data_IF_101651663704
#
_entry.id   IF_101651663704
#
_cell.length_a   1.000
_cell.length_b   1.000
_cell.length_c   1.000
_cell.angle_alpha   90.00
_cell.angle_beta   90.00
_cell.angle_gamma   90.00
#
_symmetry.space_group_name_H-M   'P 1'
#
loop_
_entity.id
_entity.type
_entity.pdbx_description
1 polymer ?
#
# COMPACT_ATOMS: atom_id res chain seq x y z
N UNK A 1 -40.29 47.20 12.98
CA UNK A 1 -39.22 45.94 12.27
C UNK A 1 -38.38 46.28 11.52
N UNK A 2 -36.83 46.86 12.57
CA UNK A 2 -35.87 46.86 11.90
C UNK A 2 -34.37 46.94 13.05
N UNK A 3 -35.22 45.87 14.36
CA UNK A 3 -33.88 46.46 15.05
C UNK A 3 -33.51 44.93 15.71
N UNK A 4 -34.45 44.13 15.47
CA UNK A 4 -33.90 42.92 15.31
C UNK A 4 -33.07 41.47 14.81
N UNK A 5 -32.50 42.05 13.33
CA UNK A 5 -32.32 41.46 12.67
C UNK A 5 -30.20 41.81 12.56
N UNK A 6 -30.13 42.66 13.65
CA UNK A 6 -28.16 42.92 14.44
C UNK A 6 -28.32 41.91 15.10
N UNK A 7 -28.90 41.56 15.88
CA UNK A 7 -28.50 40.69 17.11
C UNK A 7 -28.04 39.27 17.01
N UNK A 8 -28.01 38.75 15.67
CA UNK A 8 -27.36 37.58 15.70
C UNK A 8 -26.43 37.28 14.79
N UNK A 9 -25.56 38.47 14.30
CA UNK A 9 -24.58 38.49 14.00
C UNK A 9 -22.84 38.48 14.87
N UNK A 10 -23.49 38.61 16.60
CA UNK A 10 -22.45 38.11 17.05
C UNK A 10 -21.72 37.61 17.72
N UNK A 11 -22.54 36.23 17.80
CA UNK A 11 -22.52 35.18 18.03
C UNK A 11 -21.21 33.86 16.98
N UNK A 12 -21.54 34.42 16.21
CA UNK A 12 -20.99 33.62 15.39
C UNK A 12 -19.09 33.87 15.34
N UNK A 13 -18.65 34.20 16.21
CA UNK A 13 -17.35 34.88 16.02
C UNK A 13 -16.34 34.25 17.51
N UNK A 14 -16.95 33.25 18.10
CA UNK A 14 -16.37 32.41 19.24
C UNK A 14 -16.63 31.10 19.18
N UNK A 15 -16.62 30.28 18.49
CA UNK A 15 -16.18 28.87 18.41
C UNK A 15 -15.41 28.23 17.24
N UNK A 16 -14.60 28.85 16.79
CA UNK A 16 -13.30 28.35 15.89
C UNK A 16 -11.71 28.97 16.72
N UNK A 17 -11.44 28.62 17.66
CA UNK A 17 -10.39 28.45 18.80
C UNK A 17 -9.93 27.34 19.36
N UNK A 18 -9.45 25.83 18.30
CA UNK A 18 -8.57 25.32 19.27
C UNK A 18 -8.22 23.48 18.64
N UNK A 19 -7.63 23.43 17.43
CA UNK A 19 -7.40 22.64 16.80
C UNK A 19 -5.65 22.91 16.83
N UNK A 20 -4.91 22.27 17.38
CA UNK A 20 -3.76 22.34 17.69
C UNK A 20 -3.23 21.86 15.69
N UNK A 21 -3.00 22.23 14.83
CA UNK A 21 -2.35 22.40 13.35
C UNK A 21 -1.02 21.48 14.06
N UNK A 22 -1.34 20.56 13.93
CA UNK A 22 0.50 19.36 14.15
C UNK A 22 0.67 19.59 12.42
N UNK A 23 1.54 20.10 11.94
CA UNK A 23 1.97 20.76 10.73
C UNK A 23 3.18 19.50 10.64
N UNK A 24 2.77 18.39 10.32
CA UNK A 24 3.45 16.83 9.62
C UNK A 24 4.01 17.63 8.80
N UNK A 25 5.62 17.93 8.38
CA UNK A 25 6.66 18.03 8.20
C UNK A 25 6.79 16.68 7.04
N UNK A 26 5.93 16.61 5.60
CA UNK A 26 6.45 15.98 4.65
C UNK A 26 7.26 15.94 4.30
N UNK A 27 8.60 15.46 4.01
CA UNK A 27 9.43 15.57 3.04
C UNK A 27 9.11 15.79 1.94
N UNK A 28 8.57 16.30 1.17
CA UNK A 28 8.58 16.73 -0.04
C UNK A 28 9.96 16.25 -0.33
N UNK A 29 9.83 15.10 -1.36
CA UNK A 29 10.80 14.72 -2.55
C UNK A 29 11.65 16.15 -3.76
N UNK A 30 12.84 16.62 -3.40
CA UNK A 30 12.76 18.02 -4.02
C UNK A 30 11.72 18.16 -5.27
N UNK A 31 11.41 19.27 -5.06
CA UNK A 31 10.69 19.61 -6.64
C UNK A 31 11.56 20.28 -7.58
N UNK A 32 12.07 19.01 -7.80
CA UNK A 32 13.19 19.46 -9.42
C UNK A 32 12.45 19.00 -10.69
N UNK A 33 11.14 18.35 -10.61
CA UNK A 33 11.03 17.88 -11.57
C UNK A 33 9.36 18.52 -12.21
N UNK A 34 9.06 19.33 -11.58
CA UNK A 34 7.59 19.86 -11.75
C UNK A 34 7.73 21.28 -12.05
N UNK A 35 8.92 22.18 -11.95
CA UNK A 35 9.27 23.13 -11.70
C UNK A 35 10.62 24.01 -13.37
N UNK A 36 10.05 23.65 -14.34
CA UNK A 36 10.84 24.03 -15.51
C UNK A 36 9.87 25.21 -16.11
N UNK A 37 8.55 25.63 -15.83
CA UNK A 37 7.80 26.24 -17.06
C UNK A 37 7.16 27.63 -16.05
N UNK A 38 7.57 27.87 -15.25
CA UNK A 38 6.94 29.32 -14.41
C UNK A 38 8.09 30.39 -13.82
N UNK A 39 9.52 30.88 -14.36
CA UNK A 39 10.17 31.55 -13.84
C UNK A 39 9.69 32.81 -13.96
N UNK A 40 8.83 33.42 -13.85
CA UNK A 40 8.35 35.02 -13.61
C UNK A 40 7.65 35.77 -12.43
N UNK A 41 7.29 34.46 -11.33
CA UNK A 41 7.26 35.64 -10.44
C UNK A 41 7.65 34.76 -8.65
N UNK A 42 8.68 35.67 -8.67
CA UNK A 42 9.03 35.59 -6.92
C UNK A 42 9.28 36.96 -6.44
N UNK A 43 8.84 37.28 -5.49
CA UNK A 43 9.65 38.61 -4.48
C UNK A 43 10.99 37.73 -3.78
N UNK A 44 11.33 38.38 -3.90
CA UNK A 44 12.74 38.29 -3.09
C UNK A 44 12.69 38.86 -1.67
N UNK A 45 13.24 38.58 -0.90
CA UNK A 45 13.75 39.15 0.83
C UNK A 45 13.77 37.99 1.84
N UNK A 46 15.53 37.66 1.80
CA UNK A 46 15.44 38.56 3.08
C UNK A 46 15.66 37.39 4.18
N UNK A 47 17.01 37.04 4.67
CA UNK A 47 17.71 36.64 5.95
C UNK A 47 17.04 36.92 7.09
N UNK A 48 16.93 36.08 8.18
CA UNK A 48 17.00 36.06 9.59
C UNK A 48 17.44 34.71 9.64
N UNK A 49 18.47 34.93 10.52
CA UNK A 49 19.45 34.31 11.40
C UNK A 49 18.55 34.57 12.88
N UNK A 50 18.24 33.78 13.69
CA UNK A 50 18.00 33.09 15.11
C UNK A 50 18.01 31.88 15.69
N UNK A 51 19.19 31.40 16.56
CA UNK A 51 18.80 31.16 17.74
C UNK A 51 18.14 29.52 18.35
N UNK A 52 19.46 29.10 18.39
CA UNK A 52 19.24 27.57 19.25
C UNK A 52 18.68 27.55 20.19
N UNK A 53 17.24 26.98 20.53
CA UNK A 53 16.57 26.49 21.69
C UNK A 53 16.43 25.08 21.29
N UNK A 54 17.14 24.42 22.87
CA UNK A 54 17.11 23.09 23.90
C UNK A 54 15.61 22.55 23.61
N UNK A 55 15.21 21.47 22.88
CA UNK A 55 14.16 20.95 22.37
C UNK A 55 14.16 19.70 23.25
N UNK A 56 13.91 19.48 24.64
CA UNK A 56 13.63 18.13 25.56
C UNK A 56 12.98 17.12 24.56
N UNK A 57 13.84 15.85 24.10
CA UNK A 57 13.45 14.51 23.74
C UNK A 57 12.23 13.96 24.19
N UNK A 58 11.50 13.98 22.31
CA UNK A 58 10.45 13.51 21.78
C UNK A 58 11.18 12.16 21.16
N UNK A 59 12.26 11.82 20.77
CA UNK A 59 12.71 10.58 20.11
C UNK A 59 12.99 9.63 20.79
N UNK A 60 12.42 9.42 22.32
CA UNK A 60 12.59 8.41 23.44
C UNK A 60 10.88 7.73 23.06
N UNK A 61 9.86 8.35 22.68
CA UNK A 61 8.86 7.53 22.68
C UNK A 61 8.30 6.87 21.48
N UNK A 62 9.31 7.30 19.99
CA UNK A 62 9.15 7.05 18.71
C UNK A 62 10.48 5.20 19.03
N UNK A 63 11.26 5.61 19.67
CA UNK A 63 12.15 4.53 19.63
C UNK A 63 11.61 3.40 20.95
N UNK A 64 10.73 3.63 21.81
CA UNK A 64 9.99 2.35 22.78
C UNK A 64 9.48 1.94 21.70
N UNK A 65 8.26 2.41 20.77
CA UNK A 65 7.51 1.94 20.21
C UNK A 65 7.77 1.34 18.91
N UNK A 66 9.26 1.21 18.29
CA UNK A 66 10.00 0.26 17.27
C UNK A 66 10.98 -1.12 18.31
N UNK A 67 10.92 -0.66 19.18
CA UNK A 67 11.63 -1.90 20.27
C UNK A 67 10.56 -2.85 20.55
N UNK A 68 9.43 -2.06 20.87
CA UNK A 68 8.01 -3.59 21.26
C UNK A 68 7.05 -3.90 19.98
N UNK A 69 7.88 -3.35 18.59
CA UNK A 69 7.19 -4.12 17.43
C UNK A 69 8.69 -4.75 17.35
N UNK A 70 9.80 -4.76 17.63
CA UNK A 70 10.43 -5.71 17.01
C UNK A 70 10.69 -6.90 18.16
N UNK A 71 10.34 -6.84 19.79
CA UNK A 71 10.12 -7.72 20.42
C UNK A 71 9.21 -8.70 19.87
N UNK A 72 7.60 -8.16 19.56
CA UNK A 72 6.73 -8.89 19.18
C UNK A 72 7.29 -9.63 17.90
N UNK A 73 7.61 -9.43 16.99
CA UNK A 73 8.39 -10.32 15.87
C UNK A 73 8.90 -10.85 16.36
N UNK A 74 10.07 -11.03 17.07
CA UNK A 74 11.00 -11.62 17.84
C UNK A 74 10.24 -12.53 18.50
N UNK A 75 9.31 -13.02 18.63
CA UNK A 75 8.60 -13.59 19.82
C UNK A 75 7.35 -14.32 18.97
N UNK A 76 6.83 -14.16 17.86
CA UNK A 76 6.74 -14.98 16.58
C UNK A 76 7.31 -15.83 16.19
N UNK A 77 8.95 -15.16 15.67
CA UNK A 77 9.77 -16.07 15.09
C UNK A 77 10.36 -17.43 16.25
N UNK A 78 10.42 -16.91 17.66
CA UNK A 78 11.03 -17.88 18.68
C UNK A 78 9.41 -19.14 18.63
N UNK A 79 8.06 -18.63 18.41
CA UNK A 79 7.30 -19.27 18.38
C UNK A 79 7.30 -20.41 17.60
N UNK A 80 7.18 -19.84 16.04
CA UNK A 80 7.84 -20.58 15.07
C UNK A 80 9.09 -21.52 14.71
N UNK A 81 10.08 -21.12 16.01
CA UNK A 81 11.36 -21.93 16.58
C UNK A 81 11.32 -22.84 16.92
N UNK A 82 10.21 -22.61 18.02
CA UNK A 82 10.18 -23.94 19.00
C UNK A 82 9.38 -25.07 18.71
N UNK A 83 8.53 -25.86 17.27
CA UNK A 83 7.82 -26.09 17.21
C UNK A 83 6.73 -26.14 17.74
N UNK A 84 5.99 -25.90 18.10
CA UNK A 84 4.78 -25.31 18.43
C UNK A 84 4.01 -26.08 17.10
N UNK A 85 4.22 -26.77 16.27
CA UNK A 85 3.48 -27.00 15.47
C UNK A 85 2.11 -27.55 15.91
N UNK A 86 1.00 -26.63 15.33
CA UNK A 86 -0.49 -26.64 14.76
C UNK A 86 -0.38 -28.00 14.31
N UNK A 87 -1.52 -28.98 15.68
CA UNK A 87 -1.41 -29.95 15.27
C UNK A 87 -1.92 -30.68 13.72
N UNK A 88 -1.25 -31.50 13.28
CA UNK A 88 -2.12 -32.65 12.49
C UNK A 88 -3.39 -32.30 12.30
N UNK A 89 -4.01 -31.70 11.50
CA UNK A 89 -5.15 -31.94 10.75
C UNK A 89 -5.59 -32.68 9.62
N UNK A 90 -4.66 -33.39 9.48
CA UNK A 90 -4.86 -34.85 8.07
C UNK A 90 -6.36 -35.38 8.69
N UNK A 91 -7.60 -34.81 8.59
CA UNK A 91 -8.95 -35.61 8.46
C UNK A 91 -10.24 -34.86 8.88
N UNK A 92 -10.91 -34.12 7.89
CA UNK A 92 -12.16 -33.25 8.10
C UNK A 92 -11.49 -32.24 7.25
N UNK A 93 -11.89 -32.38 5.70
CA UNK A 93 -11.42 -31.59 4.51
C UNK A 93 -13.61 -31.11 4.44
N UNK A 94 -14.81 -31.17 4.87
CA UNK A 94 -15.58 -30.73 4.29
C UNK A 94 -17.04 -30.16 5.51
N UNK A 95 -16.14 -30.00 6.78
CA UNK A 95 -17.10 -29.52 7.83
C UNK A 95 -16.66 -27.95 8.32
N UNK A 96 -15.82 -27.63 8.09
CA UNK A 96 -14.79 -25.85 8.24
C UNK A 96 -15.29 -25.14 7.15
N UNK A 97 -15.48 -25.69 5.89
CA UNK A 97 -15.58 -24.60 5.26
C UNK A 97 -16.79 -23.76 5.25
N UNK A 98 -17.72 -24.72 5.25
CA UNK A 98 -19.17 -24.05 5.55
C UNK A 98 -19.65 -23.15 7.00
N UNK A 99 -19.11 -23.87 8.03
CA UNK A 99 -18.87 -22.49 9.32
C UNK A 99 -18.46 -21.30 8.79
N UNK A 100 -17.32 -21.11 8.16
CA UNK A 100 -16.55 -20.34 7.76
C UNK A 100 -17.28 -19.27 6.98
N UNK A 101 -17.60 -20.19 6.06
CA UNK A 101 -18.82 -19.10 5.15
C UNK A 101 -20.34 -18.64 5.16
N UNK A 102 -20.60 -19.26 6.90
CA UNK A 102 -21.61 -18.98 7.51
C UNK A 102 -21.48 -17.86 8.32
N UNK A 103 -20.58 -17.89 9.02
CA UNK A 103 -20.17 -16.37 9.80
C UNK A 103 -19.63 -15.05 9.07
N UNK A 104 -19.24 -15.29 7.36
CA UNK A 104 -19.11 -14.44 7.05
C UNK A 104 -20.40 -13.75 6.39
N UNK A 105 -21.38 -14.63 6.10
CA UNK A 105 -22.69 -14.24 5.69
C UNK A 105 -23.51 -13.99 6.84
N UNK A 106 -23.68 -14.10 7.71
CA UNK A 106 -24.39 -13.65 8.91
C UNK A 106 -23.73 -12.31 9.72
N UNK A 107 -22.23 -12.07 9.53
CA UNK A 107 -22.04 -10.96 9.90
C UNK A 107 -21.73 -9.73 8.78
N UNK A 108 -21.63 -10.07 7.33
CA UNK A 108 -22.22 -9.43 6.44
C UNK A 108 -23.61 -9.30 6.34
N UNK A 109 -24.58 -9.63 6.60
CA UNK A 109 -25.59 -8.96 6.12
C UNK A 109 -26.39 -8.44 7.99
N UNK A 110 -25.31 -8.52 8.75
CA UNK A 110 -25.74 -7.72 9.92
C UNK A 110 -25.17 -6.30 9.76
N UNK A 111 -24.25 -6.26 9.41
CA UNK A 111 -23.57 -4.76 9.09
C UNK A 111 -24.64 -4.03 8.03
N UNK A 112 -24.73 -5.07 6.69
CA UNK A 112 -26.10 -4.35 5.48
C UNK A 112 -27.22 -3.76 6.12
N UNK A 113 -27.87 -4.69 7.00
CA UNK A 113 -29.14 -4.11 7.35
C UNK A 113 -28.58 -2.91 8.46
N UNK A 114 -27.39 -3.03 9.21
CA UNK A 114 -27.51 -1.85 10.23
C UNK A 114 -26.93 -0.28 9.48
N UNK A 115 -26.28 -0.49 8.37
CA UNK A 115 -25.49 0.25 7.12
C UNK A 115 -26.79 1.14 6.74
N UNK A 116 -27.95 0.35 6.32
CA UNK A 116 -29.14 1.78 5.52
C UNK A 116 -29.52 2.69 6.14
N UNK A 117 -29.77 3.28 4.78
CA UNK A 117 -29.83 5.30 4.86
C UNK A 117 -31.06 5.28 6.26
N UNK A 118 -31.95 4.57 6.23
CA UNK A 118 -32.93 4.43 6.85
C UNK A 118 -32.57 4.32 8.62
N UNK A 119 -31.92 3.76 8.74
CA UNK A 119 -31.19 2.95 10.19
C UNK A 119 -31.02 4.70 11.18
N UNK A 120 -31.35 4.28 12.40
CA UNK A 120 -30.94 5.42 13.50
C UNK A 120 -29.44 5.55 13.71
N UNK A 121 -29.05 6.47 14.21
CA UNK A 121 -27.61 6.82 14.68
C UNK A 121 -27.32 5.81 15.59
N UNK A 122 -28.11 5.48 16.44
CA UNK A 122 -27.81 4.90 17.42
C UNK A 122 -27.67 3.13 17.52
N UNK A 123 -27.81 2.70 16.20
CA UNK A 123 -28.00 1.45 15.84
C UNK A 123 -26.93 1.04 14.94
N UNK A 124 -26.54 1.99 14.52
CA UNK A 124 -24.74 1.98 13.55
C UNK A 124 -24.22 0.85 14.01
N UNK A 125 -23.46 0.14 12.99
CA UNK A 125 -22.54 -0.88 13.55
C UNK A 125 -21.55 -0.18 14.76
N UNK A 126 -20.62 -0.84 15.59
CA UNK A 126 -19.55 -0.22 16.14
C UNK A 126 -18.52 -0.36 14.78
N UNK A 127 -17.36 0.53 14.80
CA UNK A 127 -16.04 0.95 13.70
C UNK A 127 -15.59 -0.65 13.98
N UNK A 128 -15.11 -1.20 14.67
CA UNK A 128 -14.75 -2.96 15.04
C UNK A 128 -15.40 -4.07 13.77
N UNK A 129 -16.64 -3.33 13.52
CA UNK A 129 -17.19 -4.88 13.16
C UNK A 129 -16.98 -5.30 11.64
N UNK A 130 -16.39 -4.22 10.94
CA UNK A 130 -15.56 -4.17 9.18
C UNK A 130 -14.43 -4.76 9.47
N UNK A 131 -13.66 -4.47 10.25
CA UNK A 131 -12.42 -4.90 11.00
C UNK A 131 -13.01 -6.82 11.42
N UNK A 132 -13.13 -7.19 12.01
CA UNK A 132 -13.97 -8.57 12.43
C UNK A 132 -14.97 -9.24 10.91
N UNK A 133 -15.79 -8.65 10.22
CA UNK A 133 -16.27 -9.28 9.10
C UNK A 133 -14.84 -9.46 8.22
N UNK A 134 -13.79 -8.28 7.89
CA UNK A 134 -12.53 -8.63 7.23
C UNK A 134 -11.83 -10.06 7.42
N UNK A 135 -11.85 -10.36 8.67
CA UNK A 135 -11.23 -11.29 9.52
C UNK A 135 -12.00 -12.84 8.64
N UNK A 136 -13.20 -13.02 8.20
CA UNK A 136 -13.62 -14.16 7.89
C UNK A 136 -13.91 -14.40 6.43
N UNK A 137 -13.17 -13.79 5.61
CA UNK A 137 -12.91 -13.44 4.23
C UNK A 137 -12.01 -14.73 3.62
N UNK A 138 -12.84 -15.51 3.27
CA UNK A 138 -11.84 -16.64 2.84
C UNK A 138 -12.10 -17.52 0.95
N UNK A 139 -12.98 -17.05 0.62
CA UNK A 139 -13.22 -16.70 -0.89
C UNK A 139 -13.29 -15.75 -1.68
N UNK A 140 -13.02 -15.83 -2.76
CA UNK A 140 -13.58 -14.20 -4.10
C UNK A 140 -14.79 -14.06 -3.87
N UNK A 141 -15.73 -14.85 -3.66
CA UNK A 141 -17.34 -14.26 -4.02
C UNK A 141 -17.53 -13.80 -2.47
N UNK A 142 -16.81 -13.99 -1.14
CA UNK A 142 -16.93 -12.97 -0.39
C UNK A 142 -15.95 -11.42 -0.37
N UNK A 143 -14.75 -11.95 -1.26
CA UNK A 143 -14.33 -10.62 -1.29
C UNK A 143 -14.71 -9.46 -2.24
N UNK A 144 -15.71 -9.66 -3.25
CA UNK A 144 -16.44 -9.25 -4.31
C UNK A 144 -17.85 -8.67 -3.80
N UNK A 145 -18.57 -9.17 -2.58
CA UNK A 145 -19.16 -8.59 -2.49
C UNK A 145 -19.09 -7.21 -1.11
N UNK A 146 -17.22 -6.99 -0.74
CA UNK A 146 -17.18 -6.43 0.04
C UNK A 146 -17.16 -4.70 -0.50
N UNK A 147 -16.95 -4.66 -2.08
CA UNK A 147 -17.04 -3.05 -2.17
C UNK A 147 -18.27 -2.29 -2.34
N UNK A 148 -19.27 -2.93 -2.31
CA UNK A 148 -21.07 -2.73 -1.95
C UNK A 148 -20.97 -1.98 -0.54
N UNK A 149 -20.63 -3.05 0.20
CA UNK A 149 -20.51 -2.94 1.79
C UNK A 149 -19.89 -1.72 1.79
N UNK A 150 -18.95 -1.29 1.62
CA UNK A 150 -17.70 -0.35 2.00
C UNK A 150 -17.94 0.81 1.37
N UNK A 151 -18.83 0.75 0.31
CA UNK A 151 -19.61 2.32 -0.15
C UNK A 151 -20.85 2.34 0.14
N UNK A 152 -21.48 1.29 1.11
CA UNK A 152 -22.99 2.01 1.93
C UNK A 152 -22.13 2.68 3.15
N UNK A 153 -20.96 1.94 3.97
CA UNK A 153 -20.30 1.98 4.71
C UNK A 153 -19.66 3.67 5.03
N UNK A 154 -19.45 3.97 3.70
CA UNK A 154 -18.67 5.32 3.63
C UNK A 154 -20.14 6.25 3.59
N UNK A 155 -21.04 5.67 2.49
CA UNK A 155 -22.60 6.71 2.81
C UNK A 155 -22.96 6.87 4.30
N UNK A 156 -23.03 5.96 4.46
CA UNK A 156 -23.17 6.60 6.23
C UNK A 156 -22.26 6.86 7.18
N UNK A 157 -20.98 7.63 6.53
CA UNK A 157 -20.22 8.37 7.36
C UNK A 157 -19.08 7.77 7.72
N UNK A 158 -18.98 6.89 8.00
CA UNK A 158 -18.67 5.90 9.09
C UNK A 158 -16.86 5.92 8.35
N UNK A 159 -16.14 5.63 9.49
CA UNK A 159 -14.72 5.79 9.10
C UNK A 159 -13.92 4.94 8.68
N UNK A 160 -13.18 5.27 7.93
CA UNK A 160 -12.21 3.68 7.57
C UNK A 160 -10.87 4.35 8.31
N UNK A 161 -10.26 3.61 9.01
CA UNK A 161 -9.13 4.14 9.73
C UNK A 161 -8.00 3.16 8.42
N UNK A 162 -6.39 3.76 8.10
CA UNK A 162 -5.39 3.00 7.73
C UNK A 162 -5.27 1.75 8.03
N UNK A 163 -5.64 1.38 9.36
CA UNK A 163 -5.45 -0.08 9.92
C UNK A 163 -6.78 -0.95 8.91
N UNK A 164 -7.88 -0.11 8.79
CA UNK A 164 -9.11 -1.19 8.12
C UNK A 164 -8.81 -1.18 6.50
N UNK A 165 -8.06 0.13 6.20
CA UNK A 165 -7.57 0.02 5.01
C UNK A 165 -7.10 -1.14 4.24
N UNK A 166 -5.95 -1.38 5.48
CA UNK A 166 -4.57 -2.61 4.92
C UNK A 166 -5.32 -3.81 5.04
N UNK A 167 -6.63 -3.61 5.98
CA UNK A 167 -7.00 -5.46 6.15
C UNK A 167 -7.91 -6.10 5.03
N UNK A 168 -8.64 -4.62 4.95
CA UNK A 168 -9.56 -4.49 3.51
C UNK A 168 -8.74 -4.93 2.40
N UNK A 169 -7.49 -4.66 2.41
CA UNK A 169 -6.92 -5.10 1.03
C UNK A 169 -5.84 -6.35 0.85
N UNK A 170 -5.54 -6.54 2.42
CA UNK A 170 -4.62 -7.71 2.80
C UNK A 170 -6.67 -8.87 2.51
N UNK A 171 -7.18 -8.76 2.53
CA UNK A 171 -8.58 -9.78 2.57
C UNK A 171 -9.07 -10.08 1.69
N UNK A 172 -8.84 -8.80 0.53
CA UNK A 172 -9.03 -9.52 -1.09
C UNK A 172 -7.80 -9.81 -1.57
N UNK A 173 -6.48 -9.46 -1.55
CA UNK A 173 -5.40 -10.30 -2.40
C UNK A 173 -5.15 -11.18 -1.58
N UNK A 174 -5.63 -12.02 -0.81
CA UNK A 174 -4.70 -13.17 0.11
C UNK A 174 -5.63 -14.20 0.00
N UNK A 175 -6.73 -14.10 -0.15
CA UNK A 175 -7.27 -15.64 -0.41
C UNK A 175 -6.99 -16.31 -1.22
N UNK A 176 -6.89 -17.26 -0.85
CA UNK A 176 -5.86 -18.42 -1.22
C UNK A 176 -6.40 -19.26 -2.63
N UNK A 177 -7.95 -19.15 -2.69
CA UNK A 177 -8.48 -19.86 -4.07
C UNK A 177 -8.96 -18.83 -5.06
N UNK A 178 -8.92 -17.54 -4.78
CA UNK A 178 -9.24 -16.53 -5.83
C UNK A 178 -8.73 -15.24 -5.83
N UNK A 179 -7.19 -14.88 -5.46
CA UNK A 179 -6.62 -13.47 -5.71
C UNK A 179 -7.33 -12.66 -6.52
N UNK A 180 -8.10 -11.87 -5.99
CA UNK A 180 -8.89 -10.51 -6.89
C UNK A 180 -8.20 -9.42 -6.80
N UNK A 181 -6.93 -9.51 -6.96
CA UNK A 181 -6.03 -7.96 -6.73
C UNK A 181 -6.92 -6.88 -7.95
N UNK A 182 -7.66 -7.20 -8.69
CA UNK A 182 -8.37 -6.30 -9.63
C UNK A 182 -9.68 -5.33 -8.45
N UNK A 183 -10.52 -5.90 -7.34
CA UNK A 183 -11.08 -5.39 -6.53
C UNK A 183 -10.79 -4.29 -5.71
N UNK A 184 -9.09 -4.84 -5.82
CA UNK A 184 -8.10 -3.77 -4.81
C UNK A 184 -7.83 -2.68 -5.59
N UNK A 185 -7.85 -2.56 -6.92
CA UNK A 185 -7.90 -1.65 -7.65
C UNK A 185 -8.76 -1.05 -7.65
N UNK A 186 -10.05 -1.68 -7.64
CA UNK A 186 -11.37 -0.95 -7.67
C UNK A 186 -11.56 0.01 -6.57
N UNK A 187 -11.13 -0.68 -4.89
CA UNK A 187 -11.20 0.05 -4.13
C UNK A 187 -9.89 0.82 -3.79
N UNK A 188 -9.10 1.23 -4.26
CA UNK A 188 -7.81 2.13 -4.31
C UNK A 188 -8.13 3.34 -5.12
N UNK A 189 -8.99 2.61 -6.66
CA UNK A 189 -8.75 3.80 -7.38
C UNK A 189 -10.16 5.00 -7.11
N UNK A 190 -10.85 4.69 -7.06
CA UNK A 190 -11.90 5.27 -6.54
C UNK A 190 -12.18 6.03 -4.90
N UNK A 191 -11.15 6.88 -4.80
CA UNK A 191 -11.22 7.23 -3.17
C UNK A 191 -12.23 8.04 -2.50
N UNK A 192 -13.20 8.64 -3.06
CA UNK A 192 -14.06 9.34 -3.14
C UNK A 192 -15.48 8.94 -3.05
N UNK A 193 -15.63 7.11 -3.47
CA UNK A 193 -16.65 6.44 -3.06
C UNK A 193 -15.96 5.34 -2.05
N UNK A 194 -15.26 5.30 -2.12
CA UNK A 194 -14.30 4.25 -0.74
C UNK A 194 -13.99 4.61 0.18
N UNK A 195 -13.34 5.78 0.24
CA UNK A 195 -12.39 6.47 0.96
C UNK A 195 -11.06 5.53 2.29
N UNK A 196 -10.53 4.80 0.94
CA UNK A 196 -9.61 4.38 1.89
C UNK A 196 -8.28 5.16 1.68
N UNK A 197 -7.69 4.86 2.98
CA UNK A 197 -6.33 5.32 3.27
C UNK A 197 -4.83 4.59 3.26
N UNK A 198 -4.49 3.64 2.24
CA UNK A 198 -3.46 2.81 1.94
C UNK A 198 -2.17 3.47 2.50
N UNK A 199 -1.10 2.77 2.94
CA UNK A 199 -0.25 2.58 3.29
C UNK A 199 0.55 2.29 1.92
N UNK A 200 2.41 2.41 1.84
CA UNK A 200 3.17 1.78 1.49
C UNK A 200 3.11 0.33 1.16
N UNK A 201 3.10 -0.31 2.50
CA UNK A 201 2.67 -2.11 2.71
C UNK A 201 1.78 -2.75 2.02
N UNK A 202 0.67 -1.71 1.91
CA UNK A 202 -0.68 -1.77 1.26
C UNK A 202 -0.25 -2.29 0.02
N UNK A 203 -0.07 -1.50 -0.48
CA UNK A 203 0.61 -0.95 -2.33
C UNK A 203 1.18 -2.57 -2.81
N UNK A 204 2.23 -2.54 -2.02
CA UNK A 204 3.16 -3.42 -2.16
C UNK A 204 2.16 -4.62 -2.07
N UNK A 205 1.42 -5.39 -1.33
CA UNK A 205 0.83 -6.30 -1.40
C UNK A 205 -0.17 -6.70 -2.73
N UNK A 206 -1.16 -5.07 -2.99
CA UNK A 206 -1.23 -5.51 -4.05
C UNK A 206 -0.64 -5.78 -5.49
N UNK A 207 0.50 -4.81 -5.68
CA UNK A 207 1.48 -5.46 -6.61
C UNK A 207 1.80 -6.62 -6.56
N UNK A 208 2.56 -7.48 -5.40
CA UNK A 208 2.87 -8.92 -5.13
C UNK A 208 1.55 -9.53 -6.22
N UNK A 209 0.43 -9.51 -5.68
CA UNK A 209 -0.85 -10.31 -6.11
C UNK A 209 -0.65 -10.37 -7.50
N UNK A 210 -1.16 -9.23 -8.14
CA UNK A 210 -0.76 -9.00 -10.18
C UNK A 210 0.60 -9.76 -10.25
N UNK A 211 1.87 -9.69 -9.12
CA UNK A 211 2.63 -10.44 -10.08
C UNK A 211 2.60 -12.06 -9.91
N UNK A 212 2.19 -12.09 -8.95
CA UNK A 212 2.02 -14.01 -9.01
C UNK A 212 0.55 -14.47 -9.93
N UNK A 213 -0.19 -13.15 -9.51
CA UNK A 213 -1.10 -13.94 -11.14
C UNK A 213 -0.56 -13.80 -12.57
N UNK A 214 0.76 -12.68 -12.91
CA UNK A 214 1.52 -13.31 -14.26
C UNK A 214 2.04 -14.77 -14.22
N UNK A 215 2.69 -14.95 -13.08
CA UNK A 215 3.48 -16.19 -12.97
C UNK A 215 2.24 -17.41 -13.23
N UNK A 216 1.34 -17.23 -12.42
CA UNK A 216 0.09 -18.15 -12.60
C UNK A 216 -0.39 -18.27 -13.98
N UNK A 217 -0.75 -17.42 -14.97
CA UNK A 217 -1.13 -17.00 -16.13
C UNK A 217 -0.16 -17.55 -16.92
N UNK A 218 0.98 -17.10 -16.81
CA UNK A 218 2.61 -17.85 -18.08
C UNK A 218 2.30 -19.76 -17.56
N UNK A 219 2.05 -19.51 -16.62
CA UNK A 219 1.79 -21.59 -16.31
C UNK A 219 0.89 -22.14 -16.90
N UNK A 220 -0.29 -21.35 -16.91
CA UNK A 220 -1.21 -21.63 -17.74
C UNK A 220 -1.54 -21.61 -19.33
N UNK A 221 -0.13 -21.01 -19.67
CA UNK A 221 -0.33 -20.91 -21.10
C UNK A 221 -0.80 -19.73 -21.52
N UNK A 222 -1.86 -18.51 -20.94
CA UNK A 222 -2.39 -17.41 -20.97
C UNK A 222 -1.43 -16.77 -21.11
N UNK A 223 -0.51 -15.87 -21.95
CA UNK A 223 -0.05 -14.65 -22.11
C UNK A 223 -0.49 -13.55 -21.86
N UNK A 224 -2.01 -13.75 -22.70
CA UNK A 224 -3.13 -11.79 -22.46
C UNK A 224 -3.03 -12.07 -21.31
N UNK A 225 -3.54 -12.84 -20.33
CA UNK A 225 -4.03 -12.85 -19.19
C UNK A 225 -2.57 -12.44 -18.52
N UNK A 226 -1.67 -12.69 -18.83
CA UNK A 226 -0.48 -12.59 -18.24
C UNK A 226 -0.43 -11.03 -18.16
N UNK A 227 -0.34 -10.68 -19.21
CA UNK A 227 0.16 -8.99 -19.89
C UNK A 227 -1.07 -8.14 -18.92
N UNK A 228 -2.09 -8.55 -18.99
CA UNK A 228 -3.34 -7.86 -18.16
C UNK A 228 -3.12 -7.77 -16.57
N UNK A 229 -2.40 -8.81 -16.38
CA UNK A 229 -2.17 -8.77 -14.72
C UNK A 229 -0.84 -8.02 -14.29
N UNK A 230 0.37 -8.03 -15.15
CA UNK A 230 1.30 -6.76 -15.43
C UNK A 230 0.49 -5.67 -15.32
N UNK A 231 -0.31 -5.02 -16.54
CA UNK A 231 -0.91 -4.33 -16.43
C UNK A 231 -1.54 -3.51 -15.11
N UNK A 232 -2.18 -4.12 -14.55
CA UNK A 232 -2.64 -4.24 -12.99
C UNK A 232 -1.88 -3.73 -11.99
N UNK A 233 -0.31 -4.64 -11.79
CA UNK A 233 1.06 -4.31 -11.64
C UNK A 233 1.07 -3.24 -11.26
N UNK A 234 1.31 -2.37 -12.67
CA UNK A 234 1.49 -1.24 -13.15
C UNK A 234 0.52 0.15 -12.75
N UNK A 235 -0.46 -0.40 -13.05
CA UNK A 235 -1.93 0.48 -12.77
C UNK A 235 -1.92 0.99 -11.20
N UNK A 236 -1.38 -0.21 -10.43
CA UNK A 236 -1.51 -0.29 -9.16
C UNK A 236 -0.30 0.69 -8.71
N UNK A 237 0.88 0.78 -8.72
CA UNK A 237 2.16 1.70 -8.79
C UNK A 237 1.73 3.30 -9.11
N UNK A 238 0.66 3.65 -9.81
CA UNK A 238 0.28 4.32 -10.43
C UNK A 238 -0.63 5.41 -9.76
N UNK A 239 -1.01 4.75 -9.05
CA UNK A 239 -2.00 5.18 -7.34
C UNK A 239 -1.00 5.84 -6.50
N UNK A 240 0.53 5.37 -6.24
CA UNK A 240 0.90 5.69 -5.44
C UNK A 240 1.27 7.38 -5.06
N UNK A 241 1.49 8.15 -6.26
CA UNK A 241 1.58 9.55 -5.93
C UNK A 241 -0.30 9.85 -5.91
N UNK A 242 -0.96 9.52 -5.92
CA UNK A 242 -2.53 9.45 -6.07
C UNK A 242 -2.75 9.65 -4.59
N UNK A 243 -2.36 8.83 -3.68
CA UNK A 243 -1.79 8.76 -2.35
C UNK A 243 -1.42 9.37 -1.59
N UNK A 244 -0.48 10.27 -2.08
CA UNK A 244 1.14 10.85 -1.64
C UNK A 244 1.96 10.18 -0.78
N UNK A 245 1.68 8.88 -1.43
CA UNK A 245 3.31 7.81 -0.90
C UNK A 245 4.04 8.14 -1.98
N UNK A 246 5.24 7.83 -1.27
CA UNK A 246 6.63 8.16 -2.11
C UNK A 246 6.59 6.90 -2.73
N UNK A 247 7.23 7.44 -4.44
CA UNK A 247 6.97 6.79 -5.33
C UNK A 247 8.42 6.11 -5.46
N UNK A 248 9.53 6.05 -4.56
CA UNK A 248 10.66 5.26 -5.00
C UNK A 248 10.91 4.11 -3.85
N UNK A 249 9.52 3.86 -3.86
CA UNK A 249 9.30 1.94 -2.95
C UNK A 249 10.35 1.05 -4.39
N UNK A 250 11.72 0.42 -3.58
CA UNK A 250 12.16 -0.73 -4.08
C UNK A 250 11.76 -1.77 -4.01
N UNK A 251 10.89 -2.37 -3.07
CA UNK A 251 10.15 -3.50 -3.18
C UNK A 251 9.15 -3.73 -4.30
N UNK A 252 8.61 -2.42 -4.66
CA UNK A 252 7.31 -2.26 -5.97
C UNK A 252 8.21 -2.12 -7.18
N UNK A 253 8.97 -1.41 -7.59
CA UNK A 253 10.41 -1.60 -8.57
C UNK A 253 10.61 -3.25 -8.92
N UNK A 254 11.16 -3.65 -7.52
CA UNK A 254 11.77 -5.28 -7.60
C UNK A 254 10.81 -6.29 -8.21
N UNK A 255 9.66 -5.81 -7.51
CA UNK A 255 8.19 -6.60 -8.07
C UNK A 255 8.06 -6.99 -9.48
N UNK A 256 8.04 -5.46 -9.60
CA UNK A 256 7.43 -5.00 -11.51
C UNK A 256 8.47 -5.48 -12.48
N UNK A 257 9.88 -5.24 -11.90
CA UNK A 257 11.01 -5.79 -12.93
C UNK A 257 10.83 -7.90 -13.01
N UNK A 258 10.54 -8.73 -11.64
CA UNK A 258 10.30 -9.72 -11.53
C UNK A 258 9.37 -10.01 -12.28
N UNK A 259 8.04 -9.65 -12.21
CA UNK A 259 6.82 -9.86 -13.22
C UNK A 259 6.82 -9.71 -14.53
N UNK A 260 7.61 -8.54 -14.97
CA UNK A 260 7.75 -8.26 -16.56
C UNK A 260 8.68 -9.63 -17.02
N UNK A 261 9.92 -9.55 -16.27
CA UNK A 261 10.69 -10.73 -16.58
C UNK A 261 9.62 -12.11 -16.71
N UNK A 262 9.36 -12.60 -15.65
CA UNK A 262 8.21 -13.66 -15.52
C UNK A 262 7.13 -13.72 -16.42
N UNK A 263 6.77 -12.64 -17.36
CA UNK A 263 6.00 -12.77 -18.58
C UNK A 263 6.74 -13.75 -20.04
N UNK A 264 8.16 -13.31 -19.72
CA UNK A 264 9.00 -14.19 -20.97
C UNK A 264 9.00 -13.58 -22.84
N UNK A 265 7.99 -12.78 -22.48
CA UNK A 265 7.78 -11.69 -24.07
C UNK A 265 8.65 -10.51 -24.05
N UNK A 266 8.79 -9.93 -24.90
CA UNK A 266 9.79 -8.96 -25.26
C UNK A 266 9.48 -7.41 -24.53
N UNK A 267 7.41 -7.38 -24.63
CA UNK A 267 7.41 -6.38 -23.68
C UNK A 267 7.06 -6.70 -22.52
N UNK A 268 7.43 -7.72 -21.96
CA UNK A 268 7.77 -8.13 -20.52
C UNK A 268 9.44 -7.31 -20.31
N UNK A 269 10.62 -7.83 -21.30
CA UNK A 269 11.40 -7.42 -21.22
C UNK A 269 11.29 -6.15 -21.38
N UNK A 270 11.32 -5.32 -22.45
CA UNK A 270 11.10 -3.89 -22.72
C UNK A 270 10.14 -3.19 -21.33
N UNK A 271 9.53 -3.41 -20.51
CA UNK A 271 9.51 -3.14 -19.31
C UNK A 271 10.35 -3.00 -18.42
N UNK A 272 10.66 -4.47 -17.80
CA UNK A 272 11.18 -4.42 -17.00
C UNK A 272 13.15 -3.76 -17.09
N UNK A 273 13.50 -3.16 -18.39
CA UNK A 273 14.46 -2.38 -18.45
C UNK A 273 14.18 -0.99 -18.11
N UNK A 274 12.86 -0.57 -18.24
CA UNK A 274 12.64 0.88 -18.31
C UNK A 274 12.44 1.18 -17.12
N UNK A 275 11.94 -0.12 -16.39
CA UNK A 275 11.48 -0.13 -14.94
C UNK A 275 13.08 0.12 -14.24
N UNK A 276 13.99 -0.73 -14.50
CA UNK A 276 15.07 -0.78 -13.83
C UNK A 276 15.67 0.46 -14.09
N UNK A 277 16.11 1.48 -15.33
CA UNK A 277 16.59 2.61 -15.71
C UNK A 277 15.85 3.50 -14.74
N UNK A 278 14.73 3.47 -14.39
CA UNK A 278 13.96 4.50 -13.94
C UNK A 278 14.46 4.22 -12.23
N UNK A 279 14.38 3.20 -11.31
CA UNK A 279 15.16 3.12 -10.35
C UNK A 279 16.86 3.36 -10.17
N UNK A 280 17.61 3.13 -10.80
CA UNK A 280 18.94 3.33 -11.05
C UNK A 280 18.73 5.25 -10.74
N UNK A 281 17.98 6.07 -11.78
CA UNK A 281 18.08 7.00 -11.50
C UNK A 281 17.35 7.44 -10.41
N UNK A 282 16.40 6.91 -9.97
CA UNK A 282 15.83 7.62 -8.36
C UNK A 282 17.00 7.20 -7.21
N UNK A 283 17.77 5.70 -7.67
CA UNK A 283 19.00 5.65 -6.17
C UNK A 283 20.09 6.44 -6.44
N UNK A 284 20.17 7.14 -7.83
CA UNK A 284 21.60 7.87 -8.02
C UNK A 284 21.38 9.20 -7.22
N UNK A 285 20.13 9.51 -6.90
CA UNK A 285 20.15 10.85 -6.11
C UNK A 285 19.76 10.11 -4.93
N UNK A 286 19.97 9.61 -4.03
CA UNK A 286 19.81 9.48 -2.71
C UNK A 286 21.01 8.94 -1.99
N UNK A 287 21.22 9.76 -1.05
CA UNK A 287 22.43 9.66 0.03
C UNK A 287 22.65 8.29 0.73
N UNK A 288 21.24 8.09 1.17
CA UNK A 288 20.66 7.02 2.50
C UNK A 288 21.05 5.83 1.78
N UNK A 289 21.43 4.62 2.48
CA UNK A 289 21.23 3.30 2.26
C UNK A 289 20.37 2.64 2.43
N UNK A 290 20.43 1.34 1.54
CA UNK A 290 18.72 0.49 1.67
C UNK A 290 19.17 -0.17 2.92
N UNK A 291 17.76 -0.87 3.32
CA UNK A 291 17.83 -1.73 4.19
C UNK A 291 18.29 -2.79 3.71
N UNK A 292 18.79 -4.00 4.49
CA UNK A 292 19.26 -5.10 3.85
C UNK A 292 18.53 -6.06 3.02
N UNK A 293 17.27 -5.92 3.48
CA UNK A 293 15.95 -6.76 2.95
C UNK A 293 15.79 -6.43 1.40
N UNK A 294 15.45 -4.78 1.48
CA UNK A 294 15.23 -4.03 0.55
C UNK A 294 16.65 -4.41 -0.65
N UNK A 295 17.62 -4.16 0.18
CA UNK A 295 19.04 -4.57 -0.82
C UNK A 295 18.79 -6.58 -1.50
N UNK A 296 18.33 -7.18 -0.49
CA UNK A 296 18.53 -8.58 -1.15
C UNK A 296 17.55 -8.51 -2.52
N UNK A 297 16.34 -7.94 -2.04
CA UNK A 297 14.98 -8.25 -3.01
C UNK A 297 15.42 -7.14 -4.56
N UNK A 298 16.04 -6.28 -4.52
CA UNK A 298 16.63 -5.35 -5.75
C UNK A 298 17.59 -5.97 -6.46
N UNK A 299 18.75 -6.56 -5.44
CA UNK A 299 19.79 -7.80 -6.13
C UNK A 299 18.94 -8.47 -6.76
N UNK A 300 18.20 -9.56 -6.09
CA UNK A 300 17.83 -10.27 -7.13
C UNK A 300 17.08 -10.36 -8.39
N UNK A 301 16.38 -9.21 -7.89
CA UNK A 301 15.41 -8.31 -9.06
C UNK A 301 16.65 -8.13 -10.15
N UNK A 302 17.72 -7.44 -10.12
CA UNK A 302 18.84 -6.65 -11.05
C UNK A 302 19.85 -8.18 -11.56
N UNK A 303 20.03 -9.49 -10.64
CA UNK A 303 20.54 -10.61 -11.46
C UNK A 303 19.50 -11.25 -12.50
N UNK A 304 18.70 -11.12 -11.92
CA UNK A 304 17.64 -11.65 -13.56
C UNK A 304 17.55 -11.20 -13.97
N UNK A 305 17.77 -9.22 -14.32
CA UNK A 305 17.60 -9.13 -15.71
C UNK A 305 18.85 -8.78 -16.44
N UNK A 306 20.10 -9.06 -15.57
CA UNK A 306 21.48 -8.98 -15.68
C UNK A 306 21.45 -9.91 -17.05
N UNK A 307 21.07 -11.51 -16.65
CA UNK A 307 21.42 -12.90 -17.17
C UNK A 307 20.18 -12.42 -18.81
N UNK A 308 19.56 -11.68 -18.58
CA UNK A 308 18.75 -11.30 -20.16
C UNK A 308 19.56 -10.20 -20.77
N UNK A 309 20.12 -9.50 -20.37
CA UNK A 309 21.54 -8.72 -20.96
C UNK A 309 22.26 -9.31 -21.71
N UNK A 310 22.96 -10.68 -20.68
CA UNK A 310 23.75 -10.66 -21.30
C UNK A 310 23.57 -11.80 -22.44
N UNK A 311 22.27 -12.60 -22.11
CA UNK A 311 21.63 -13.76 -23.18
C UNK A 311 21.40 -12.47 -24.34
N UNK A 312 21.29 -11.51 -24.66
CA UNK A 312 20.31 -10.55 -25.67
C UNK A 312 22.27 -9.67 -25.97
N UNK A 313 23.05 -10.01 -25.84
CA UNK A 313 23.95 -9.08 -25.92
C UNK A 313 24.56 -7.95 -25.86
N UNK A 314 23.67 -7.55 -24.44
CA UNK A 314 23.82 -6.19 -24.49
C UNK A 314 24.51 -6.22 -23.20
N UNK A 315 26.11 -6.07 -23.18
CA UNK A 315 27.35 -5.73 -22.66
C UNK A 315 27.37 -4.75 -21.67
N UNK A 316 27.05 -3.30 -22.21
CA UNK A 316 27.25 -2.49 -21.59
C UNK A 316 26.35 -2.23 -20.74
N UNK A 317 25.00 -2.05 -20.63
CA UNK A 317 23.81 -2.46 -19.85
C UNK A 317 23.85 -3.27 -18.76
N UNK A 318 24.50 -4.64 -19.31
CA UNK A 318 25.35 -5.94 -18.02
C UNK A 318 26.48 -5.06 -16.93
N UNK A 319 27.25 -4.24 -17.33
CA UNK A 319 28.40 -4.09 -16.69
C UNK A 319 27.68 -2.64 -15.81
N UNK A 320 27.04 -2.03 -16.25
CA UNK A 320 26.47 -0.85 -15.84
C UNK A 320 25.65 -1.29 -14.55
N UNK A 321 24.47 -2.25 -14.61
CA UNK A 321 23.90 -2.84 -13.75
C UNK A 321 24.31 -3.74 -12.35
N UNK A 322 25.50 -4.20 -13.03
CA UNK A 322 26.82 -5.20 -12.08
C UNK A 322 27.67 -3.91 -11.13
N UNK A 323 27.73 -2.92 -11.81
CA UNK A 323 27.95 -2.27 -10.98
C UNK A 323 27.25 -1.35 -9.71
N UNK A 324 25.95 -1.06 -10.09
CA UNK A 324 25.18 -0.82 -9.19
C UNK A 324 24.64 -2.08 -8.35
N UNK A 325 24.61 -3.23 -8.82
CA UNK A 325 24.59 -4.67 -7.88
C UNK A 325 25.68 -4.65 -6.80
N UNK A 326 26.60 -4.45 -6.98
CA UNK A 326 28.35 -4.53 -6.18
C UNK A 326 27.94 -3.07 -5.45
N UNK A 327 27.45 -2.10 -5.22
CA UNK A 327 27.08 -0.97 -4.77
C UNK A 327 25.91 -1.44 -3.56
N UNK A 328 25.07 -2.33 -3.78
CA UNK A 328 23.88 -2.85 -3.23
C UNK A 328 24.46 -3.95 -2.05
N UNK A 329 25.32 -4.52 -2.67
CA UNK A 329 25.75 -6.40 -1.91
C UNK A 329 26.62 -5.02 -0.93
N UNK A 330 27.54 -4.02 -0.78
CA UNK A 330 27.68 -3.84 0.27
C UNK A 330 26.86 -3.01 1.73
N UNK A 331 25.08 -3.17 1.33
CA UNK A 331 24.68 -3.04 2.06
C UNK A 331 23.71 -4.07 3.20
N UNK A 332 24.28 -5.52 2.53
CA UNK A 332 23.93 -6.65 2.84
C UNK A 332 24.44 -7.45 3.85
#
# INVERSE_FOLDING_TARGET
MAAFVRSMARIATRASASAPRVVVRTRQAPAVMIARQYHAFRPTDSVLKSKKHAIMDDDDEELEAELAALEQEKRELEALEKGETLQDNSNSEDSSSSAASSQFQEKYDAILEKTQISTPVHQLPRHTALYHLLKTVTTADQAAALPELVQQWRQRKLPITPLISDKLIQAVCHTTKAQSPEIAIQLLGDREVYGLSPGQGTVRRVVRSFVRGVEDAVGAGNQELALEKLDGAFKTMALMPYYNLPADDFAVYSNLIRGSLALGSEEGQRRAEVTMDELLLINGEKEEPLTRKRAAEVVAAAEALHKVYEANGKQDKAEELNKAMAQWRKNL
#
